data_IF_064950599669
#
_entry.id   IF_064950599669
#
_cell.length_a   1.000
_cell.length_b   1.000
_cell.length_c   1.000
_cell.angle_alpha   90.00
_cell.angle_beta   90.00
_cell.angle_gamma   90.00
#
_symmetry.space_group_name_H-M   'P 1'
#
loop_
_entity.id
_entity.type
_entity.pdbx_description
1 polymer ?
#
# COMPACT_ATOMS: atom_id res chain seq x y z
N UNK A 1 20.36 20.09 38.22
CA UNK A 1 20.01 20.06 36.80
C UNK A 1 19.15 18.34 38.05
N UNK A 2 17.68 18.49 37.65
CA UNK A 2 17.07 17.40 38.07
C UNK A 2 17.27 16.34 36.73
N UNK A 3 17.83 15.26 37.29
CA UNK A 3 18.21 13.76 36.18
C UNK A 3 16.70 12.73 36.81
N UNK A 4 15.85 13.58 35.91
CA UNK A 4 14.40 12.72 36.77
C UNK A 4 14.56 11.61 34.88
N UNK A 5 13.78 10.66 35.39
CA UNK A 5 13.98 9.77 33.76
C UNK A 5 12.79 10.35 32.86
N UNK A 6 13.35 10.29 31.98
CA UNK A 6 11.79 10.49 30.84
C UNK A 6 10.86 9.42 30.90
N UNK A 7 9.72 10.19 31.05
CA UNK A 7 8.27 9.47 30.70
C UNK A 7 8.14 8.12 29.68
N UNK A 8 7.93 6.90 30.00
CA UNK A 8 7.62 5.93 28.75
C UNK A 8 6.65 6.34 28.02
N UNK A 9 6.30 6.24 26.69
CA UNK A 9 5.50 6.31 25.96
C UNK A 9 3.91 5.24 26.53
N UNK A 10 2.70 6.01 26.59
CA UNK A 10 1.61 5.14 26.90
C UNK A 10 1.13 3.87 25.54
N UNK A 11 1.78 4.37 24.12
CA UNK A 11 1.25 3.28 23.32
C UNK A 11 2.65 2.47 22.96
N UNK A 12 3.44 1.97 23.69
CA UNK A 12 4.16 0.93 23.89
C UNK A 12 4.07 0.24 24.99
N UNK A 13 4.49 -0.99 24.66
CA UNK A 13 4.34 -2.19 25.92
C UNK A 13 5.22 -2.40 26.77
N UNK A 14 4.84 -2.38 28.02
CA UNK A 14 5.75 -2.20 28.73
C UNK A 14 6.91 -3.14 28.75
N UNK A 15 7.11 -4.74 28.29
CA UNK A 15 8.01 -5.37 28.26
C UNK A 15 9.31 -4.11 26.90
N UNK A 16 8.72 -3.83 26.05
CA UNK A 16 9.20 -2.86 25.28
C UNK A 16 10.24 -1.85 26.28
N UNK A 17 9.47 -1.32 26.94
CA UNK A 17 9.65 0.03 27.67
C UNK A 17 11.04 -0.80 28.92
N UNK A 18 10.81 -1.82 29.20
CA UNK A 18 11.71 -2.71 30.01
C UNK A 18 13.23 -2.85 29.22
N UNK A 19 13.09 -3.40 28.07
CA UNK A 19 14.14 -3.78 27.31
C UNK A 19 15.00 -2.54 26.99
N UNK A 20 14.36 -1.26 26.39
CA UNK A 20 14.68 -0.27 26.11
C UNK A 20 15.78 0.05 27.53
N UNK A 21 15.16 0.32 28.75
CA UNK A 21 15.65 1.10 29.52
C UNK A 21 17.23 0.15 30.16
N UNK A 22 16.93 -1.18 29.59
CA UNK A 22 18.43 -1.87 29.79
C UNK A 22 19.38 -1.80 28.91
N UNK A 23 19.39 -0.95 27.89
CA UNK A 23 20.06 -0.36 26.98
C UNK A 23 21.08 0.60 26.84
N UNK A 24 22.48 0.59 26.72
CA UNK A 24 23.39 1.63 26.69
C UNK A 24 23.00 2.80 25.87
N UNK A 25 23.57 4.15 26.31
CA UNK A 25 22.91 5.18 25.11
C UNK A 25 22.88 5.30 23.63
N UNK A 26 24.42 4.48 23.89
CA UNK A 26 24.69 4.30 21.82
C UNK A 26 23.74 3.19 21.67
N UNK A 27 23.48 2.20 22.12
CA UNK A 27 22.52 1.10 21.55
C UNK A 27 21.09 1.92 21.68
N UNK A 28 20.54 3.02 22.39
CA UNK A 28 19.50 3.62 22.06
C UNK A 28 19.70 4.53 20.80
N UNK A 29 20.71 4.64 20.78
CA UNK A 29 20.89 5.73 19.73
C UNK A 29 21.02 4.74 18.51
N UNK A 30 21.77 3.69 18.62
CA UNK A 30 20.68 2.91 16.94
C UNK A 30 19.45 2.27 16.48
N UNK A 31 18.70 2.09 17.66
CA UNK A 31 17.63 1.70 18.32
C UNK A 31 16.73 2.98 17.41
N UNK A 32 16.87 4.29 17.84
CA UNK A 32 15.96 5.76 17.69
C UNK A 32 15.97 5.17 16.08
N UNK A 33 17.30 5.71 15.39
CA UNK A 33 17.60 5.49 14.01
C UNK A 33 17.07 4.75 13.66
N UNK A 34 17.18 3.54 13.45
CA UNK A 34 16.14 2.13 12.99
C UNK A 34 14.57 2.17 12.75
N UNK A 35 14.12 2.68 14.07
CA UNK A 35 12.74 2.96 14.17
C UNK A 35 12.27 4.13 13.49
N UNK A 36 12.82 5.25 13.44
CA UNK A 36 12.83 6.54 12.09
C UNK A 36 12.58 5.49 10.52
N UNK A 37 13.70 5.10 10.31
CA UNK A 37 13.48 4.64 8.77
C UNK A 37 12.63 3.56 8.80
N UNK A 38 12.72 2.59 9.80
CA UNK A 38 11.17 1.80 9.60
C UNK A 38 10.09 2.39 9.35
N UNK A 39 9.68 3.72 9.86
CA UNK A 39 8.42 4.49 10.15
C UNK A 39 7.77 5.01 8.85
N UNK A 40 9.04 5.52 8.09
CA UNK A 40 9.56 5.92 6.73
C UNK A 40 9.29 4.96 5.98
N UNK A 41 9.58 3.87 5.89
CA UNK A 41 9.61 2.35 4.93
C UNK A 41 7.82 2.09 4.88
N UNK A 42 7.30 1.67 5.85
CA UNK A 42 5.88 1.52 6.65
C UNK A 42 4.89 2.63 5.87
N UNK A 43 5.79 3.73 6.39
CA UNK A 43 4.41 4.82 5.72
C UNK A 43 4.53 4.70 4.68
N UNK A 44 5.52 4.69 3.48
CA UNK A 44 5.75 4.63 2.13
C UNK A 44 4.88 3.69 1.43
N UNK A 45 4.94 2.41 2.60
CA UNK A 45 3.90 1.06 2.05
C UNK A 45 2.99 1.00 1.91
N UNK A 46 2.37 1.77 3.29
CA UNK A 46 0.62 2.12 3.32
C UNK A 46 0.06 3.19 2.20
N UNK A 47 1.19 4.48 1.75
CA UNK A 47 1.07 4.85 0.44
C UNK A 47 1.25 3.97 -0.90
N UNK A 48 2.04 3.14 -0.88
CA UNK A 48 1.81 2.44 -2.26
C UNK A 48 0.54 1.23 -1.89
N UNK A 49 0.14 0.86 -0.96
CA UNK A 49 -1.05 -0.30 -0.70
C UNK A 49 -2.08 0.49 -1.37
N UNK A 50 -2.47 1.83 -0.58
CA UNK A 50 -3.32 2.27 -0.78
C UNK A 50 -3.58 2.88 -2.47
N UNK A 51 -2.27 2.95 -3.09
CA UNK A 51 -1.99 3.26 -4.52
C UNK A 51 -2.27 2.05 -5.55
N UNK A 52 -1.92 0.78 -4.83
CA UNK A 52 -2.05 -0.43 -5.33
C UNK A 52 -3.33 -0.92 -5.48
N UNK A 53 -4.17 -0.22 -4.02
CA UNK A 53 -5.58 -0.90 -4.11
C UNK A 53 -6.54 0.17 -5.44
N UNK A 54 -5.95 0.70 -6.08
CA UNK A 54 -6.55 1.71 -7.32
C UNK A 54 -5.78 0.91 -8.42
N UNK A 55 -4.71 0.53 -8.55
CA UNK A 55 -3.81 -0.42 -9.53
C UNK A 55 -3.81 -1.24 -9.45
N UNK A 56 -4.89 -2.44 -9.35
CA UNK A 56 -4.57 -4.07 -9.72
C UNK A 56 -4.39 -4.11 -11.27
N UNK A 57 -3.02 -3.78 -11.40
CA UNK A 57 -2.78 -4.04 -12.86
C UNK A 57 -2.85 -5.17 -13.27
N UNK A 58 -3.75 -6.31 -13.11
CA UNK A 58 -3.75 -7.14 -13.73
C UNK A 58 -2.92 -7.23 -15.27
N UNK A 59 -2.10 -8.04 -15.39
CA UNK A 59 -1.39 -7.84 -17.01
C UNK A 59 -1.89 -8.35 -18.08
N UNK A 60 -0.94 -7.37 -19.10
CA UNK A 60 -1.37 -7.22 -20.32
C UNK A 60 -1.72 -8.21 -20.96
N UNK A 61 -2.82 -8.42 -20.91
CA UNK A 61 -3.51 -9.46 -21.96
C UNK A 61 -3.33 -9.70 -23.28
N UNK A 62 -2.69 -10.87 -23.41
CA UNK A 62 -2.91 -11.18 -25.10
C UNK A 62 -4.39 -11.48 -25.92
N UNK A 63 -5.35 -11.20 -24.84
CA UNK A 63 -6.59 -11.01 -25.35
C UNK A 63 -7.02 -10.26 -25.23
N UNK A 64 -6.42 -9.06 -26.31
CA UNK A 64 -7.16 -7.65 -26.86
C UNK A 64 -8.28 -7.58 -27.68
N UNK A 65 -9.31 -7.54 -27.70
CA UNK A 65 -10.37 -7.66 -28.77
C UNK A 65 -9.90 -6.42 -29.72
N UNK A 66 -9.93 -6.11 -30.93
CA UNK A 66 -9.66 -5.45 -32.15
C UNK A 66 -10.45 -3.74 -31.52
N UNK A 67 -11.37 -3.76 -30.94
CA UNK A 67 -12.49 -3.03 -30.78
C UNK A 67 -11.66 -2.03 -29.60
N UNK A 68 -10.22 -2.55 -29.02
CA UNK A 68 -9.31 -1.76 -27.68
C UNK A 68 -8.28 -1.29 -28.04
N UNK A 69 -8.14 -0.48 -28.12
CA UNK A 69 -6.34 -0.12 -28.36
C UNK A 69 -5.76 -0.96 -27.42
N UNK A 70 -4.29 -1.60 -28.31
CA UNK A 70 -2.98 -2.14 -27.45
C UNK A 70 -2.58 -1.61 -26.32
N UNK A 71 -2.79 0.05 -26.46
CA UNK A 71 -2.67 0.78 -25.01
C UNK A 71 -3.69 0.66 -23.69
N UNK A 72 -4.84 -0.03 -24.28
CA UNK A 72 -5.68 -0.21 -23.35
C UNK A 72 -5.10 -0.99 -21.88
N UNK A 73 -5.98 -0.35 -20.28
CA UNK A 73 -5.37 -0.97 -19.17
C UNK A 73 -6.31 -1.53 -18.86
N UNK A 74 -6.14 -2.60 -17.92
CA UNK A 74 -7.32 -3.30 -17.24
C UNK A 74 -7.59 -2.46 -15.75
N UNK A 75 -9.00 -2.34 -15.74
CA UNK A 75 -9.27 -2.02 -13.94
C UNK A 75 -10.50 -2.35 -13.50
N UNK A 76 -10.25 -3.02 -12.53
CA UNK A 76 -11.68 -3.57 -12.14
C UNK A 76 -12.61 -2.70 -11.21
N UNK A 77 -13.87 -2.75 -11.82
CA UNK A 77 -14.77 -1.97 -11.49
C UNK A 77 -15.95 -2.75 -10.37
N UNK A 78 -16.07 -1.95 -9.42
CA UNK A 78 -17.37 -2.76 -8.60
C UNK A 78 -18.06 -2.28 -8.39
N UNK A 79 -19.37 -3.13 -8.67
CA UNK A 79 -21.16 -2.77 -8.17
C UNK A 79 -21.58 -4.00 -8.13
N UNK A 80 -22.38 -3.58 -6.69
CA UNK A 80 -23.51 -3.89 -6.31
C UNK A 80 -22.51 -5.50 -5.46
N UNK A 81 -21.51 -5.12 -4.60
CA UNK A 81 -20.40 -6.16 -4.31
C UNK A 81 -19.87 -7.21 -4.87
N UNK A 82 -20.32 -6.89 -6.39
CA UNK A 82 -19.54 -7.99 -7.71
C UNK A 82 -18.46 -6.91 -8.07
N UNK A 83 -17.43 -7.56 -8.81
CA UNK A 83 -15.62 -7.03 -9.20
C UNK A 83 -16.19 -7.60 -10.54
N UNK A 84 -15.82 -6.49 -11.46
CA UNK A 84 -16.13 -6.91 -12.89
C UNK A 84 -14.28 -6.13 -13.65
N UNK A 85 -14.06 -7.15 -14.59
CA UNK A 85 -12.19 -6.68 -15.41
C UNK A 85 -13.17 -5.61 -16.43
N UNK A 86 -12.72 -4.52 -16.32
CA UNK A 86 -12.68 -3.57 -17.76
C UNK A 86 -11.38 -3.04 -18.30
N UNK A 87 -11.38 -2.75 -19.60
CA UNK A 87 -10.71 -2.25 -20.16
C UNK A 87 -11.05 -0.89 -20.38
N UNK A 88 -9.57 -0.14 -19.74
CA UNK A 88 -10.15 1.34 -19.72
C UNK A 88 -8.80 2.05 -20.53
N UNK A 89 -8.98 2.85 -21.64
CA UNK A 89 -8.04 3.34 -22.49
C UNK A 89 -8.57 5.63 -22.63
N UNK A 90 -7.41 5.88 -23.19
CA UNK A 90 -7.58 7.23 -23.61
C UNK A 90 -8.13 7.61 -25.09
N UNK A 91 -9.04 8.33 -25.64
CA UNK A 91 -9.54 8.41 -26.87
C UNK A 91 -9.23 9.70 -26.92
N UNK A 92 -7.85 10.69 -27.23
CA UNK A 92 -7.86 12.04 -26.73
C UNK A 92 -7.99 12.47 -25.42
N UNK A 93 -8.61 13.57 -24.81
CA UNK A 93 -9.31 13.81 -23.38
C UNK A 93 -10.53 13.20 -22.43
N UNK A 94 -11.27 11.90 -24.03
CA UNK A 94 -11.96 11.41 -23.45
C UNK A 94 -11.68 10.14 -22.93
N UNK A 95 -12.09 9.51 -21.50
CA UNK A 95 -12.08 7.91 -20.98
C UNK A 95 -12.54 7.21 -21.79
N UNK A 96 -12.52 6.48 -22.00
CA UNK A 96 -13.49 5.13 -22.78
C UNK A 96 -13.20 4.00 -21.68
N UNK A 97 -13.87 3.24 -21.59
CA UNK A 97 -14.19 1.56 -20.95
C UNK A 97 -15.18 0.70 -21.85
N UNK A 98 -14.27 -0.96 -21.65
CA UNK A 98 -15.21 -1.86 -22.42
C UNK A 98 -15.17 -3.03 -21.31
N UNK A 99 -16.46 -3.49 -21.41
CA UNK A 99 -16.35 -4.91 -20.59
C UNK A 99 -15.66 -5.91 -21.11
N UNK A 100 -14.73 -6.40 -20.12
CA UNK A 100 -13.57 -7.84 -20.34
C UNK A 100 -14.66 -8.70 -19.75
N UNK A 101 -14.42 -9.67 -18.76
CA UNK A 101 -15.43 -10.24 -17.85
C UNK A 101 -15.50 -10.57 -16.24
N UNK A 102 -16.20 -10.58 -15.69
CA UNK A 102 -16.57 -10.66 -14.72
C UNK A 102 -15.64 -11.45 -13.99
N UNK A 103 -14.88 -10.54 -12.58
CA UNK A 103 -13.87 -11.47 -11.78
C UNK A 103 -14.42 -12.50 -10.93
N UNK A 104 -14.33 -13.56 -11.12
CA UNK A 104 -14.44 -14.39 -10.37
C UNK A 104 -14.39 -14.42 -8.88
N UNK A 105 -14.48 -14.56 -7.57
CA UNK A 105 -14.67 -14.51 -6.27
C UNK A 105 -14.19 -15.70 -5.71
N UNK A 106 -13.86 -16.27 -6.32
CA UNK A 106 -13.21 -17.80 -5.91
C UNK A 106 -11.59 -18.05 -6.32
N UNK A 107 -10.72 -16.87 -6.68
CA UNK A 107 -9.50 -17.11 -6.60
C UNK A 107 -9.12 -16.44 -5.77
#
# INVERSE_FOLDING_TARGET
MSYEPPTPPAELPTDIVNTLNGYSPDQLQHVARYAEELAEHKAREARLEEESEDDEIDERPDDLPDDVPSKATITIKEINDNRYYYWQWREGDKVKSKYKSPVNPDE
#
